data_IF_927560477298
#
_entry.id   IF_927560477298
#
_cell.length_a   1.000
_cell.length_b   1.000
_cell.length_c   1.000
_cell.angle_alpha   90.00
_cell.angle_beta   90.00
_cell.angle_gamma   90.00
#
_symmetry.space_group_name_H-M   'P 1'
#
loop_
_entity.id
_entity.type
_entity.pdbx_description
1 polymer ?
#
# COMPACT_ATOMS: atom_id res chain seq x y z
N UNK A 1 -3.93 -8.37 14.10
CA UNK A 1 -4.31 -8.57 15.43
C UNK A 1 -4.69 -9.79 15.46
N UNK A 2 -4.53 -10.59 16.59
CA UNK A 2 -5.01 -11.81 17.71
C UNK A 2 -6.29 -11.78 18.38
N UNK A 3 -7.08 -12.40 18.00
CA UNK A 3 -8.25 -12.13 19.06
C UNK A 3 -8.93 -13.75 19.23
N UNK A 4 -9.59 -13.71 19.82
CA UNK A 4 -10.72 -15.22 20.94
C UNK A 4 -11.94 -14.81 20.94
N UNK A 5 -12.63 -15.44 20.02
CA UNK A 5 -14.05 -15.17 20.56
C UNK A 5 -15.21 -16.51 20.52
N UNK A 6 -15.87 -16.54 21.12
CA UNK A 6 -17.17 -17.05 21.32
C UNK A 6 -17.50 -17.97 20.17
N UNK A 7 -18.40 -19.23 19.73
CA UNK A 7 -19.30 -19.48 19.22
C UNK A 7 -20.33 -20.80 19.97
N UNK A 8 -21.61 -20.67 19.69
CA UNK A 8 -22.53 -21.40 20.43
C UNK A 8 -23.23 -22.57 19.24
N UNK A 9 -22.54 -23.82 18.93
CA UNK A 9 -23.31 -24.53 18.28
C UNK A 9 -24.38 -24.92 18.52
N UNK A 10 -25.60 -24.56 19.48
CA UNK A 10 -26.29 -24.56 19.77
C UNK A 10 -27.39 -23.51 19.01
N UNK A 11 -26.52 -22.35 18.63
CA UNK A 11 -27.39 -21.42 17.86
C UNK A 11 -26.98 -21.34 16.32
N UNK A 12 -25.31 -21.76 15.91
CA UNK A 12 -25.13 -21.54 14.72
C UNK A 12 -24.67 -22.83 14.54
N UNK A 13 -24.94 -23.75 13.35
CA UNK A 13 -23.82 -25.08 13.12
C UNK A 13 -22.52 -24.46 12.42
N UNK A 14 -21.29 -24.16 13.05
CA UNK A 14 -20.20 -23.46 12.65
C UNK A 14 -19.59 -24.95 11.78
N UNK A 15 -19.92 -26.11 12.83
CA UNK A 15 -19.13 -26.85 12.00
C UNK A 15 -19.17 -27.48 10.28
N UNK A 16 -20.73 -27.55 10.28
CA UNK A 16 -21.48 -27.31 8.84
C UNK A 16 -21.36 -25.87 7.82
N UNK A 17 -20.87 -25.15 8.26
CA UNK A 17 -20.89 -24.07 8.04
C UNK A 17 -19.29 -23.75 6.93
N UNK A 18 -18.82 -24.38 8.13
CA UNK A 18 -17.01 -24.20 7.32
C UNK A 18 -16.74 -25.62 6.48
N UNK A 19 -17.40 -26.65 6.71
CA UNK A 19 -17.54 -27.73 5.27
C UNK A 19 -18.02 -27.34 4.01
N UNK A 20 -19.01 -26.32 4.24
CA UNK A 20 -20.13 -26.24 2.89
C UNK A 20 -19.59 -24.66 2.57
N UNK A 21 -18.93 -23.82 3.41
CA UNK A 21 -18.83 -22.72 2.66
C UNK A 21 -17.25 -22.19 2.57
N UNK A 22 -17.19 -21.36 1.60
CA UNK A 22 -15.13 -21.00 2.06
C UNK A 22 -15.27 -19.61 2.82
N UNK A 23 -16.22 -19.27 2.73
CA UNK A 23 -16.09 -17.70 3.94
C UNK A 23 -17.72 -18.11 4.93
N UNK A 24 -17.32 -17.45 6.20
CA UNK A 24 -18.68 -17.06 6.45
C UNK A 24 -18.96 -15.79 7.07
N UNK A 25 -19.75 -15.12 7.45
CA UNK A 25 -20.38 -14.06 7.87
C UNK A 25 -20.79 -13.77 9.16
N UNK A 26 -19.43 -13.21 9.68
CA UNK A 26 -19.70 -12.86 11.66
C UNK A 26 -20.28 -11.67 11.72
N UNK A 27 -20.81 -11.61 12.86
CA UNK A 27 -21.56 -10.78 13.51
C UNK A 27 -20.46 -9.48 14.33
N UNK A 28 -19.85 -8.37 13.84
CA UNK A 28 -19.71 -7.71 13.92
C UNK A 28 -19.32 -7.31 15.30
N UNK A 29 -18.94 -7.96 16.26
CA UNK A 29 -18.48 -7.98 17.75
C UNK A 29 -17.38 -7.50 18.15
N UNK A 30 -16.49 -6.62 17.46
CA UNK A 30 -14.75 -6.45 17.91
C UNK A 30 -14.63 -4.64 16.76
N UNK A 31 -13.61 -4.53 17.30
CA UNK A 31 -12.70 -3.62 16.21
C UNK A 31 -11.84 -3.80 14.99
N UNK A 32 -12.11 -5.05 14.26
CA UNK A 32 -11.41 -6.12 13.53
C UNK A 32 -10.82 -4.85 12.40
N UNK A 33 -9.46 -5.73 12.04
CA UNK A 33 -8.91 -5.03 10.90
C UNK A 33 -8.82 -6.19 9.79
N UNK A 34 -8.86 -5.83 8.38
CA UNK A 34 -8.54 -7.05 7.75
C UNK A 34 -7.13 -7.07 7.69
N UNK A 35 -7.08 -9.00 7.73
CA UNK A 35 -5.53 -9.47 7.72
C UNK A 35 -5.65 -9.70 9.41
N UNK A 36 -6.60 -9.32 10.14
CA UNK A 36 -6.89 -9.88 11.82
C UNK A 36 -6.92 -11.61 11.42
N UNK A 37 -6.39 -12.59 12.47
CA UNK A 37 -6.55 -13.54 12.71
C UNK A 37 -7.64 -13.81 14.21
N UNK A 38 -8.28 -14.66 14.05
CA UNK A 38 -9.62 -15.13 14.85
C UNK A 38 -9.63 -16.30 15.33
N UNK A 39 -9.04 -16.96 16.72
CA UNK A 39 -9.88 -18.29 17.13
C UNK A 39 -10.85 -18.17 17.54
N UNK A 40 -11.60 -18.90 17.05
CA UNK A 40 -13.26 -19.37 17.69
C UNK A 40 -12.87 -20.51 18.91
N UNK A 41 -13.60 -20.06 19.81
CA UNK A 41 -14.01 -21.18 20.82
C UNK A 41 -15.32 -21.52 20.58
N UNK A 42 -15.43 -22.78 20.72
CA UNK A 42 -16.67 -23.62 20.03
C UNK A 42 -17.28 -23.74 21.62
N UNK A 43 -18.51 -23.16 21.96
CA UNK A 43 -18.85 -23.44 23.23
C UNK A 43 -19.50 -24.61 23.78
N UNK A 44 -20.54 -24.93 25.50
CA UNK A 44 -21.05 -26.19 25.38
C UNK A 44 -21.64 -26.95 23.76
N UNK A 45 -21.59 -27.94 23.92
CA UNK A 45 -21.08 -29.06 24.18
C UNK A 45 -19.70 -29.73 24.27
N UNK A 46 -18.68 -28.71 23.41
CA UNK A 46 -17.79 -28.77 22.77
C UNK A 46 -16.48 -28.45 23.35
N UNK A 47 -16.81 -26.97 24.13
CA UNK A 47 -15.62 -26.68 25.11
C UNK A 47 -14.14 -26.19 25.11
N UNK A 48 -13.87 -26.07 23.32
CA UNK A 48 -12.84 -25.75 23.07
C UNK A 48 -12.08 -24.98 21.63
N UNK A 49 -10.95 -25.00 21.63
CA UNK A 49 -10.95 -24.21 20.31
C UNK A 49 -10.55 -24.93 19.16
N UNK A 50 -11.87 -24.64 18.14
CA UNK A 50 -11.75 -25.49 17.41
C UNK A 50 -11.41 -24.52 15.55
N UNK A 51 -11.07 -23.47 15.83
CA UNK A 51 -10.92 -22.68 14.20
C UNK A 51 -10.13 -21.41 14.59
N UNK A 52 -8.97 -21.54 13.16
CA UNK A 52 -8.59 -20.10 13.35
C UNK A 52 -8.99 -19.99 12.20
N UNK A 53 -9.19 -18.51 11.53
CA UNK A 53 -10.28 -17.43 10.71
C UNK A 53 -9.05 -16.56 10.51
N UNK A 54 -9.02 -15.97 9.02
CA UNK A 54 -8.66 -15.02 8.82
C UNK A 54 -9.65 -13.45 8.56
N UNK A 55 -9.68 -12.35 8.93
CA UNK A 55 -10.67 -11.42 8.75
C UNK A 55 -10.13 -10.79 7.29
N UNK A 56 -10.99 -11.00 5.79
CA UNK A 56 -11.06 -10.53 5.00
C UNK A 56 -11.85 -9.54 4.45
N UNK A 57 -12.49 -8.84 5.21
CA UNK A 57 -13.71 -8.18 5.10
C UNK A 57 -14.16 -7.45 6.48
N UNK A 58 -13.48 -6.26 6.81
CA UNK A 58 -14.35 -5.66 7.76
C UNK A 58 -15.62 -5.20 8.12
N UNK A 59 -16.40 -4.77 6.35
CA UNK A 59 -17.67 -4.37 6.14
C UNK A 59 -18.23 -5.26 4.98
N UNK A 60 -19.30 -5.86 5.12
CA UNK A 60 -20.02 -6.88 3.89
C UNK A 60 -21.13 -6.05 4.11
N UNK A 61 -21.58 -5.94 2.56
CA UNK A 61 -22.79 -5.00 1.95
C UNK A 61 -23.71 -5.91 2.40
N UNK A 62 -25.18 -5.67 2.45
CA UNK A 62 -26.37 -6.27 2.85
C UNK A 62 -26.92 -7.19 1.61
N UNK A 63 -26.63 -7.02 0.44
CA UNK A 63 -26.90 -7.56 -0.73
C UNK A 63 -25.50 -8.28 -1.08
N UNK A 64 -24.68 -8.59 -0.67
CA UNK A 64 -23.38 -9.83 -0.54
C UNK A 64 -23.40 -10.59 0.58
N UNK A 65 -24.33 -10.67 1.71
CA UNK A 65 -24.59 -11.44 2.85
C UNK A 65 -24.54 -13.22 2.43
N UNK A 66 -23.76 -14.07 2.65
CA UNK A 66 -24.11 -15.23 2.16
C UNK A 66 -25.05 -15.80 3.14
N UNK A 67 -25.71 -16.25 1.99
CA UNK A 67 -27.34 -16.63 2.77
C UNK A 67 -27.19 -18.21 3.28
N UNK A 68 -26.93 -17.97 4.62
CA UNK A 68 -26.43 -19.14 5.55
C UNK A 68 -27.67 -19.48 6.57
N UNK A 69 -28.83 -19.24 6.00
CA UNK A 69 -29.51 -19.32 7.01
C UNK A 69 -29.72 -21.20 7.17
N UNK A 70 -29.48 -22.01 6.81
CA UNK A 70 -29.38 -23.55 6.89
C UNK A 70 -28.69 -23.72 7.67
N UNK A 71 -28.02 -22.95 8.42
CA UNK A 71 -26.80 -23.25 9.35
C UNK A 71 -27.57 -23.01 10.80
N UNK A 72 -28.43 -21.90 11.21
CA UNK A 72 -28.76 -21.29 12.23
C UNK A 72 -30.04 -22.85 12.92
N UNK A 73 -29.89 -22.69 14.03
CA UNK A 73 -30.47 -23.59 14.59
C UNK A 73 -32.11 -23.31 14.75
N UNK A 74 -32.36 -21.84 14.83
CA UNK A 74 -33.86 -21.36 14.58
C UNK A 74 -33.76 -20.33 14.29
N UNK A 75 -34.68 -20.46 12.82
CA UNK A 75 -34.19 -19.82 11.22
C UNK A 75 -35.15 -18.23 11.87
N UNK A 76 -35.39 -18.04 12.58
CA UNK A 76 -36.18 -16.69 13.33
C UNK A 76 -35.17 -15.48 13.80
N UNK A 77 -34.15 -16.52 14.05
CA UNK A 77 -32.53 -15.65 14.79
C UNK A 77 -32.36 -15.24 13.76
N UNK A 78 -32.09 -15.38 12.30
CA UNK A 78 -31.54 -15.38 11.19
C UNK A 78 -32.12 -13.95 10.67
N UNK A 79 -33.33 -13.36 10.68
CA UNK A 79 -34.13 -12.87 10.29
C UNK A 79 -34.26 -11.35 11.09
N UNK A 80 -33.59 -11.52 12.53
CA UNK A 80 -33.38 -10.43 13.45
C UNK A 80 -31.90 -10.02 13.36
N UNK A 81 -31.23 -10.57 12.33
CA UNK A 81 -29.89 -10.32 13.16
C UNK A 81 -28.90 -9.73 11.78
N UNK A 82 -29.81 -9.47 10.68
CA UNK A 82 -29.15 -9.23 9.28
C UNK A 82 -29.54 -7.61 9.27
N UNK A 83 -29.84 -7.10 10.60
CA UNK A 83 -29.57 -5.58 10.57
C UNK A 83 -28.50 -4.84 10.77
N UNK A 84 -27.26 -5.79 11.70
CA UNK A 84 -25.86 -5.44 12.48
C UNK A 84 -25.17 -5.20 11.36
N UNK A 85 -24.27 -4.86 11.31
CA UNK A 85 -22.63 -5.01 10.65
C UNK A 85 -21.94 -6.18 10.52
N UNK A 86 -21.64 -6.97 9.61
CA UNK A 86 -21.24 -7.93 9.37
C UNK A 86 -19.29 -7.75 9.06
N UNK A 87 -18.15 -8.88 9.77
CA UNK A 87 -17.45 -9.28 9.23
C UNK A 87 -16.95 -10.53 8.54
N UNK A 88 -16.34 -10.39 7.73
CA UNK A 88 -15.96 -11.81 6.49
C UNK A 88 -14.99 -12.88 6.76
N UNK A 89 -15.46 -14.28 7.34
CA UNK A 89 -13.90 -15.03 7.98
C UNK A 89 -13.62 -15.95 7.37
N UNK A 90 -12.21 -15.77 6.68
CA UNK A 90 -11.84 -17.37 5.58
C UNK A 90 -11.30 -18.05 6.83
N UNK A 91 -11.39 -19.72 6.84
CA UNK A 91 -10.90 -20.44 7.45
C UNK A 91 -9.90 -20.58 7.12
N UNK A 92 -8.60 -20.77 8.37
CA UNK A 92 -7.29 -21.21 8.03
C UNK A 92 -6.81 -22.30 8.50
N UNK A 93 -7.51 -22.75 9.55
CA UNK A 93 -7.18 -24.18 10.08
C UNK A 93 -7.94 -24.70 11.00
N UNK A 94 -8.18 -25.97 11.03
CA UNK A 94 -9.59 -26.50 12.21
C UNK A 94 -8.45 -27.51 12.76
N UNK A 95 -8.77 -27.26 14.23
CA UNK A 95 -7.88 -28.20 15.33
C UNK A 95 -9.02 -29.31 15.52
N UNK A 96 -8.49 -29.92 16.51
CA UNK A 96 -8.31 -30.93 17.07
C UNK A 96 -7.64 -31.44 18.34
N UNK A 97 -8.14 -30.61 19.32
CA UNK A 97 -7.28 -30.67 20.59
C UNK A 97 -7.95 -30.65 21.78
N UNK A 98 -7.66 -31.92 23.33
CA UNK A 98 -8.47 -31.27 24.22
C UNK A 98 -7.89 -30.87 25.47
N UNK A 99 -6.84 -29.78 25.16
CA UNK A 99 -5.97 -29.41 26.29
C UNK A 99 -6.32 -27.68 25.58
N UNK A 100 -7.49 -27.12 24.64
CA UNK A 100 -7.61 -25.56 24.45
C UNK A 100 -8.89 -26.01 24.90
N UNK A 101 -9.18 -25.99 26.26
CA UNK A 101 -10.66 -25.55 26.74
C UNK A 101 -10.52 -24.34 27.67
N UNK A 102 -11.44 -23.89 27.71
CA UNK A 102 -11.95 -23.00 28.49
C UNK A 102 -10.80 -22.80 29.92
N UNK A 103 -11.00 -24.32 31.05
CA UNK A 103 -10.24 -24.66 32.13
C UNK A 103 -8.95 -24.27 31.43
N UNK A 104 -8.08 -25.04 30.31
CA UNK A 104 -6.79 -24.87 30.28
C UNK A 104 -6.16 -23.54 29.83
N UNK A 105 -7.21 -22.58 29.11
CA UNK A 105 -6.71 -21.36 29.01
C UNK A 105 -7.03 -20.38 30.58
N UNK A 106 -7.80 -21.15 31.38
CA UNK A 106 -7.83 -19.97 32.63
C UNK A 106 -6.71 -20.41 33.42
N UNK A 107 -6.10 -21.16 33.49
CA UNK A 107 -5.18 -22.23 34.15
C UNK A 107 -4.09 -21.39 33.97
N UNK A 108 -3.87 -20.97 32.82
CA UNK A 108 -2.82 -19.64 31.87
C UNK A 108 -3.32 -18.20 32.30
N UNK A 109 -3.88 -18.14 33.17
CA UNK A 109 -4.16 -16.59 32.94
C UNK A 109 -5.04 -15.39 32.83
N UNK A 110 -6.29 -16.42 31.70
CA UNK A 110 -7.23 -16.06 31.25
C UNK A 110 -8.29 -15.89 32.45
N UNK A 111 -9.05 -14.45 32.78
CA UNK A 111 -9.68 -14.44 33.71
C UNK A 111 -11.16 -14.54 33.11
N UNK A 112 -12.12 -15.34 33.79
CA UNK A 112 -13.61 -15.31 33.67
C UNK A 112 -13.79 -16.28 32.44
N UNK A 113 -14.64 -16.14 32.33
CA UNK A 113 -15.20 -17.11 30.56
C UNK A 113 -15.42 -16.24 29.35
N UNK A 114 -14.94 -17.06 28.37
CA UNK A 114 -15.17 -16.57 27.11
C UNK A 114 -16.37 -15.79 26.45
N UNK A 115 -17.35 -15.10 26.90
CA UNK A 115 -18.27 -14.74 27.05
C UNK A 115 -18.69 -13.32 25.54
N UNK A 116 -17.41 -13.04 25.28
CA UNK A 116 -17.40 -12.20 23.99
C UNK A 116 -15.46 -11.65 23.34
N UNK A 117 -15.75 -11.31 22.78
CA UNK A 117 -13.97 -11.16 21.67
C UNK A 117 -12.88 -10.75 23.13
N UNK A 118 -11.80 -11.37 22.82
CA UNK A 118 -10.93 -11.20 23.64
C UNK A 118 -9.90 -11.00 22.73
N UNK A 119 -8.80 -9.53 22.89
CA UNK A 119 -7.60 -9.60 22.19
C UNK A 119 -6.97 -10.53 23.17
N UNK A 120 -5.90 -11.22 22.31
CA UNK A 120 -4.88 -11.62 22.56
C UNK A 120 -3.43 -11.07 23.72
N UNK A 121 -3.15 -10.12 22.80
CA UNK A 121 -2.34 -9.07 23.58
C UNK A 121 -2.48 -8.19 24.94
N UNK A 122 -1.70 -7.55 25.67
CA UNK A 122 -1.92 -6.81 26.44
C UNK A 122 -1.66 -5.60 26.50
N UNK A 123 -1.76 -5.07 26.57
CA UNK A 123 -1.85 -3.15 26.53
C UNK A 123 -0.96 -2.80 26.56
N UNK A 124 0.35 -3.19 26.49
CA UNK A 124 1.56 -2.86 26.39
C UNK A 124 2.09 -3.76 24.56
N UNK A 125 1.07 -4.37 24.34
CA UNK A 125 0.77 -5.17 22.70
C UNK A 125 1.93 -6.43 22.78
N UNK A 126 2.23 -7.04 24.02
CA UNK A 126 2.39 -8.22 24.59
C UNK A 126 1.79 -9.41 24.40
N UNK A 127 2.54 -10.42 24.02
CA UNK A 127 1.38 -11.59 24.20
C UNK A 127 1.18 -12.11 25.60
N UNK A 128 0.09 -12.91 25.97
CA UNK A 128 -0.69 -12.72 27.08
C UNK A 128 0.23 -14.25 27.59
N UNK A 129 -0.08 -14.77 28.44
CA UNK A 129 0.66 -16.15 28.64
C UNK A 129 -0.33 -17.07 28.12
N UNK A 130 -1.63 -16.82 28.23
CA UNK A 130 -2.73 -17.90 27.40
C UNK A 130 -2.51 -17.87 26.09
N UNK A 131 -2.05 -16.81 25.68
CA UNK A 131 -1.99 -16.98 23.91
C UNK A 131 -1.04 -17.01 23.95
N UNK A 132 -0.26 -17.12 24.50
CA UNK A 132 1.11 -18.08 24.17
C UNK A 132 0.98 -19.53 24.01
N UNK A 133 0.02 -19.75 25.34
CA UNK A 133 -0.13 -21.32 24.99
C UNK A 133 -0.86 -21.86 24.04
N UNK A 134 -1.96 -21.14 23.23
CA UNK A 134 -2.63 -21.89 22.13
C UNK A 134 -1.49 -21.73 21.03
N UNK A 135 -0.82 -20.68 21.18
CA UNK A 135 -0.02 -20.15 19.34
C UNK A 135 0.96 -21.83 19.67
N UNK A 136 1.25 -21.64 20.64
CA UNK A 136 2.54 -23.05 20.89
C UNK A 136 1.76 -24.03 20.82
N UNK A 137 0.53 -24.31 20.87
CA UNK A 137 -0.32 -26.39 21.00
C UNK A 137 -0.99 -26.31 19.48
N UNK A 138 -1.26 -25.01 18.68
CA UNK A 138 -1.65 -25.22 17.65
C UNK A 138 -0.96 -24.91 16.58
N UNK A 139 0.25 -24.58 16.97
CA UNK A 139 1.68 -24.06 15.84
C UNK A 139 1.04 -23.15 15.12
N UNK A 140 0.98 -22.43 15.63
CA UNK A 140 0.57 -20.98 14.99
C UNK A 140 1.43 -19.48 15.45
N UNK A 141 2.31 -19.78 15.82
CA UNK A 141 2.81 -18.70 16.22
C UNK A 141 3.68 -17.88 15.19
N UNK A 142 3.68 -18.48 13.99
CA UNK A 142 3.89 -17.49 12.43
C UNK A 142 2.76 -16.69 12.44
N UNK A 143 1.25 -16.51 12.54
CA UNK A 143 0.17 -15.84 12.37
C UNK A 143 0.46 -14.51 13.76
N UNK A 144 1.02 -15.54 14.88
CA UNK A 144 1.01 -14.14 15.50
C UNK A 144 2.28 -13.03 14.61
N UNK A 145 3.06 -13.43 13.98
CA UNK A 145 4.95 -13.14 13.65
C UNK A 145 3.97 -12.26 12.75
N UNK A 146 3.43 -13.09 11.68
CA UNK A 146 3.01 -12.15 10.49
C UNK A 146 1.86 -11.01 10.90
N UNK A 147 1.31 -10.71 12.19
CA UNK A 147 0.25 -9.60 12.22
C UNK A 147 0.93 -8.38 12.33
N UNK A 148 2.29 -9.02 13.42
CA UNK A 148 3.00 -8.35 13.96
C UNK A 148 3.84 -7.33 12.96
N UNK A 149 4.58 -8.46 11.96
CA UNK A 149 5.32 -7.64 11.21
C UNK A 149 4.39 -6.73 9.97
N UNK A 150 3.00 -6.83 10.42
CA UNK A 150 2.50 -6.26 9.75
C UNK A 150 1.75 -4.79 10.29
N UNK A 151 1.68 -4.45 11.59
CA UNK A 151 1.75 -3.33 12.47
C UNK A 151 3.15 -2.84 13.02
N UNK A 152 3.91 -3.50 12.48
CA UNK A 152 5.32 -2.62 12.50
C UNK A 152 5.80 -1.54 11.79
N UNK A 153 5.54 0.05 12.46
CA UNK A 153 6.03 1.06 11.94
C UNK A 153 7.27 0.98 11.58
N UNK A 154 7.43 1.74 10.71
CA UNK A 154 9.01 2.51 10.11
C UNK A 154 8.61 3.64 10.26
N UNK A 155 9.26 4.84 10.79
CA UNK A 155 9.90 5.89 10.45
C UNK A 155 10.42 6.23 9.46
N UNK A 156 9.82 7.00 8.37
CA UNK A 156 10.76 7.65 7.51
C UNK A 156 10.89 9.09 8.33
N UNK A 157 12.18 9.57 7.36
CA UNK A 157 12.15 10.92 7.53
C UNK A 157 13.12 11.21 6.15
N UNK A 158 13.38 12.83 6.28
CA UNK A 158 13.82 13.04 4.99
C UNK A 158 15.24 13.49 5.04
N UNK A 159 15.85 13.46 4.15
CA UNK A 159 17.83 13.01 4.34
C UNK A 159 18.72 13.83 3.53
N UNK A 160 18.35 14.72 3.19
CA UNK A 160 18.38 15.70 2.25
C UNK A 160 20.29 15.77 1.55
N UNK A 161 20.34 14.87 1.36
CA UNK A 161 21.50 13.94 0.27
C UNK A 161 22.62 13.87 1.82
N UNK A 162 21.79 13.22 2.61
CA UNK A 162 22.73 12.50 4.04
C UNK A 162 22.72 11.01 3.58
N UNK A 163 22.37 10.54 2.70
CA UNK A 163 22.39 8.63 2.28
C UNK A 163 23.31 8.57 2.49
N UNK A 164 24.51 8.56 1.42
CA UNK A 164 26.15 8.00 1.44
C UNK A 164 26.51 8.00 2.89
N UNK A 165 26.30 8.89 3.41
CA UNK A 165 27.14 9.34 4.73
C UNK A 165 26.06 8.22 6.31
N UNK A 166 25.09 8.26 5.91
CA UNK A 166 23.81 7.24 6.85
C UNK A 166 24.47 5.56 5.99
N UNK A 167 24.78 5.19 5.52
CA UNK A 167 25.17 3.48 4.69
C UNK A 167 26.44 4.03 5.15
N UNK A 168 27.31 4.73 4.92
CA UNK A 168 28.63 4.61 5.13
C UNK A 168 29.38 4.30 6.89
N UNK A 169 28.35 4.91 7.42
CA UNK A 169 28.73 4.82 8.93
C UNK A 169 27.53 3.81 9.79
N UNK A 170 26.26 3.67 8.92
CA UNK A 170 25.37 3.10 9.32
C UNK A 170 24.76 3.67 10.83
N UNK A 171 25.05 4.96 10.73
CA UNK A 171 24.13 6.04 11.89
C UNK A 171 23.19 7.03 10.95
N UNK A 172 22.36 7.46 11.81
CA UNK A 172 21.29 7.95 11.15
C UNK A 172 21.25 9.17 12.56
N UNK A 173 20.97 10.75 12.19
CA UNK A 173 20.84 11.51 13.64
C UNK A 173 19.94 12.85 13.34
N UNK A 174 18.78 13.12 14.02
CA UNK A 174 18.40 14.21 13.99
C UNK A 174 18.37 14.73 15.70
N UNK A 175 18.15 16.60 15.90
CA UNK A 175 18.19 17.06 17.40
C UNK A 175 17.08 16.44 17.51
N UNK A 176 17.33 16.31 18.99
CA UNK A 176 16.03 16.33 19.95
C UNK A 176 15.55 17.30 20.65
N UNK A 177 14.62 18.53 19.53
CA UNK A 177 13.99 19.52 19.86
C UNK A 177 12.26 19.11 18.92
N UNK A 178 11.64 20.35 19.17
CA UNK A 178 10.09 20.58 18.41
C UNK A 178 10.38 20.46 17.33
N UNK A 179 9.54 18.78 16.67
CA UNK A 179 9.54 18.64 15.37
C UNK A 179 9.77 17.57 14.88
N UNK A 180 10.81 17.06 15.79
CA UNK A 180 11.86 15.32 15.63
C UNK A 180 10.56 14.36 16.67
N UNK A 181 11.33 13.07 15.68
CA UNK A 181 10.50 12.12 16.56
C UNK A 181 11.10 11.68 17.96
N UNK A 182 10.11 11.87 19.16
CA UNK A 182 10.26 11.42 20.59
C UNK A 182 10.45 10.45 20.61
N UNK A 183 10.27 9.69 20.28
CA UNK A 183 10.13 8.07 20.26
C UNK A 183 11.24 7.46 19.62
N UNK A 184 11.59 6.15 20.20
CA UNK A 184 13.16 5.80 19.01
C UNK A 184 12.17 4.55 18.27
N UNK A 185 12.18 4.70 16.73
CA UNK A 185 11.52 3.32 16.26
C UNK A 185 12.43 1.98 16.20
N UNK A 186 11.51 0.91 16.13
CA UNK A 186 12.11 -0.14 15.66
C UNK A 186 12.52 -0.23 14.28
N UNK A 187 11.79 0.56 13.33
CA UNK A 187 12.58 0.41 11.85
C UNK A 187 12.59 1.60 11.83
N UNK A 188 13.35 2.41 10.54
CA UNK A 188 13.51 3.73 10.13
C UNK A 188 13.67 3.63 8.49
N UNK A 189 13.53 4.35 7.68
CA UNK A 189 13.58 4.33 6.61
C UNK A 189 13.78 6.39 5.88
N UNK A 190 14.90 6.55 4.82
CA UNK A 190 14.82 7.28 4.43
C UNK A 190 14.38 8.05 3.19
N UNK A 191 13.97 8.66 3.42
CA UNK A 191 12.92 10.16 1.94
C UNK A 191 14.23 10.50 1.61
N UNK A 192 14.51 10.73 0.15
CA UNK A 192 15.09 11.33 -0.84
C UNK A 192 14.47 12.41 -2.07
N UNK A 193 15.08 13.22 -2.53
CA UNK A 193 14.13 13.96 -3.16
C UNK A 193 13.12 13.53 -4.00
N UNK A 194 11.97 14.41 -3.76
CA UNK A 194 10.25 13.73 -4.40
C UNK A 194 9.91 12.22 -3.55
N UNK A 195 10.22 12.50 -2.32
CA UNK A 195 10.07 11.81 -1.36
C UNK A 195 9.81 10.13 -1.84
N UNK A 196 11.15 9.79 -2.35
CA UNK A 196 11.63 8.14 -2.83
C UNK A 196 12.40 7.51 -1.79
N UNK A 197 11.47 6.30 -1.25
CA UNK A 197 12.13 5.30 -0.39
C UNK A 197 12.90 4.24 -0.53
N UNK A 198 13.63 3.43 -1.05
CA UNK A 198 14.87 2.57 -1.77
C UNK A 198 15.32 1.24 -0.71
N UNK A 199 14.62 1.97 0.77
CA UNK A 199 15.40 0.36 1.70
C UNK A 199 14.96 1.03 2.95
N UNK A 200 14.79 -0.40 3.92
CA UNK A 200 14.39 0.00 4.90
C UNK A 200 15.36 -0.70 5.97
N UNK A 201 15.56 -0.06 7.02
CA UNK A 201 16.66 -0.50 8.46
C UNK A 201 16.01 -0.51 9.38
N UNK A 202 16.61 -1.73 10.09
CA UNK A 202 16.25 -1.59 11.49
C UNK A 202 17.36 -1.13 12.22
N UNK A 203 16.70 -0.87 13.53
CA UNK A 203 16.98 0.46 14.62
C UNK A 203 17.68 -0.93 15.42
N UNK A 204 19.02 -1.18 15.65
CA UNK A 204 20.10 -1.85 16.59
C UNK A 204 20.07 -1.09 18.14
N UNK A 205 20.68 0.18 17.92
CA UNK A 205 20.59 0.98 19.24
C UNK A 205 20.29 1.90 19.06
N UNK A 206 20.24 3.61 19.88
CA UNK A 206 20.38 4.42 20.35
C UNK A 206 20.79 5.28 21.23
N UNK A 207 22.03 6.43 20.73
CA UNK A 207 22.24 6.93 21.48
C UNK A 207 22.03 8.50 21.86
N UNK A 208 21.62 9.36 22.82
CA UNK A 208 21.63 10.56 22.83
C UNK A 208 22.75 11.04 23.69
N UNK A 209 23.06 12.25 22.68
CA UNK A 209 24.74 13.30 23.43
C UNK A 209 24.53 14.45 22.64
N UNK A 210 25.06 15.29 23.12
CA UNK A 210 25.66 16.52 22.42
C UNK A 210 26.93 16.07 21.14
N UNK A 211 26.96 16.40 20.12
CA UNK A 211 27.57 15.58 19.56
C UNK A 211 29.43 16.19 19.44
N UNK A 212 29.18 17.48 19.97
CA UNK A 212 31.13 17.71 20.39
C UNK A 212 31.43 17.05 21.79
N UNK A 213 30.52 16.47 22.75
CA UNK A 213 30.84 15.53 23.94
C UNK A 213 30.88 14.08 23.55
N UNK A 214 30.74 13.67 22.92
CA UNK A 214 30.83 12.35 22.00
C UNK A 214 32.20 11.73 21.97
N UNK A 215 32.38 10.81 22.99
CA UNK A 215 34.02 10.27 22.83
C UNK A 215 33.89 9.30 22.66
N UNK A 216 34.78 8.10 21.50
CA UNK A 216 34.13 7.14 20.89
C UNK A 216 35.41 6.84 19.67
N UNK A 217 35.12 5.82 19.39
CA UNK A 217 36.01 5.22 18.19
C UNK A 217 35.38 4.32 16.73
N UNK A 218 33.73 4.35 17.46
CA UNK A 218 33.06 3.77 17.05
C UNK A 218 32.95 4.31 15.53
N UNK A 219 31.70 3.71 14.38
CA UNK A 219 31.02 4.67 13.69
C UNK A 219 30.00 5.44 14.18
N UNK A 220 29.30 6.31 15.29
CA UNK A 220 28.93 6.94 15.61
C UNK A 220 29.64 8.34 15.81
N UNK A 221 31.13 8.18 16.51
CA UNK A 221 32.76 9.07 16.52
C UNK A 221 32.90 9.07 15.20
N UNK A 222 33.01 8.63 14.33
CA UNK A 222 33.11 8.73 12.65
C UNK A 222 32.29 9.30 11.66
N UNK A 223 31.26 9.06 12.08
CA UNK A 223 29.76 9.77 11.41
C UNK A 223 29.77 11.14 12.56
N UNK A 224 29.93 11.61 13.36
CA UNK A 224 29.80 12.87 13.79
C UNK A 224 31.14 13.48 12.84
N UNK A 225 32.41 13.02 13.14
CA UNK A 225 33.67 14.05 12.25
C UNK A 225 33.22 14.58 11.30
N UNK A 226 32.53 13.47 10.25
CA UNK A 226 32.86 13.76 8.89
C UNK A 226 31.41 14.36 8.66
N UNK A 227 30.40 14.16 9.65
CA UNK A 227 28.75 15.21 9.48
C UNK A 227 29.66 16.70 9.83
N UNK A 228 30.04 17.14 10.68
CA UNK A 228 30.58 18.73 11.27
C UNK A 228 31.01 19.25 9.79
N UNK A 229 31.76 18.48 9.10
CA UNK A 229 32.61 18.82 7.77
C UNK A 229 31.70 19.23 6.69
N UNK A 230 30.66 18.31 6.60
CA UNK A 230 29.73 18.11 5.33
C UNK A 230 28.51 18.98 5.79
N UNK A 231 27.58 18.60 6.34
CA UNK A 231 26.22 18.90 7.16
C UNK A 231 26.20 19.50 8.32
N UNK A 232 26.81 19.99 8.80
CA UNK A 232 26.91 20.14 10.19
C UNK A 232 25.89 19.93 11.10
N UNK A 233 26.12 20.37 12.34
CA UNK A 233 25.24 20.12 13.58
C UNK A 233 24.35 21.66 13.94
N UNK A 234 23.48 21.56 14.80
CA UNK A 234 22.48 22.88 15.07
C UNK A 234 23.25 23.50 16.00
N UNK A 235 22.41 24.10 16.67
CA UNK A 235 22.88 25.13 17.62
C UNK A 235 24.18 24.29 18.64
N UNK A 236 25.11 24.73 19.22
CA UNK A 236 25.64 24.68 20.18
C UNK A 236 24.92 24.01 21.15
N UNK A 237 25.76 22.50 21.81
CA UNK A 237 25.03 21.89 23.23
C UNK A 237 23.71 21.84 22.85
N UNK A 238 22.97 21.47 21.76
CA UNK A 238 21.65 20.87 21.08
C UNK A 238 22.11 19.19 21.22
N UNK A 239 21.23 18.68 21.97
CA UNK A 239 21.35 16.85 21.88
C UNK A 239 20.58 16.25 20.94
N UNK A 240 21.56 15.01 20.26
CA UNK A 240 21.15 14.40 19.57
C UNK A 240 20.92 13.41 19.60
N UNK A 241 19.59 12.74 18.92
CA UNK A 241 19.61 11.47 18.80
C UNK A 241 20.38 10.63 17.76
N UNK A 242 21.59 9.59 17.81
CA UNK A 242 21.78 8.54 16.87
C UNK A 242 21.26 7.54 16.93
N UNK A 243 20.81 7.04 16.03
CA UNK A 243 20.12 6.03 15.35
C UNK A 243 21.03 4.84 15.02
N UNK A 244 21.86 4.04 15.30
CA UNK A 244 22.50 2.96 15.33
C UNK A 244 21.81 1.67 14.23
N UNK A 245 22.16 1.60 13.07
CA UNK A 245 20.97 1.26 12.18
C UNK A 245 21.93 -0.15 11.00
N UNK A 246 20.87 -1.00 10.87
CA UNK A 246 21.53 -2.15 10.09
C UNK A 246 20.41 -2.54 8.75
N UNK A 247 20.76 -2.58 7.81
CA UNK A 247 19.95 -2.93 6.49
C UNK A 247 19.38 -3.99 6.74
N UNK A 248 17.81 -4.19 6.64
CA UNK A 248 16.74 -4.70 6.88
C UNK A 248 16.30 -5.30 5.82
N UNK A 249 16.01 -4.79 4.66
CA UNK A 249 15.38 -4.84 3.42
C UNK A 249 16.14 -3.75 2.24
N UNK A 250 16.90 -4.11 1.23
CA UNK A 250 16.42 -3.10 -0.20
C UNK A 250 14.76 -3.37 -0.68
N UNK A 251 14.15 -1.72 -1.09
CA UNK A 251 12.92 -2.60 -1.62
C UNK A 251 13.18 -2.94 -3.42
N UNK A 252 12.63 -4.02 -3.98
CA UNK A 252 12.76 -4.65 -4.73
C UNK A 252 12.19 -2.98 -6.25
N UNK A 253 11.58 -2.18 -5.53
CA UNK A 253 11.03 -0.92 -6.39
C UNK A 253 10.62 0.05 -5.55
N UNK A 254 11.39 1.12 -5.63
CA UNK A 254 11.35 1.99 -4.91
C UNK A 254 9.80 2.61 -4.26
N UNK A 255 9.64 3.22 -3.13
CA UNK A 255 8.56 3.40 -2.77
C UNK A 255 8.20 4.91 -3.06
N UNK A 256 7.16 5.60 -3.10
CA UNK A 256 7.36 6.93 -3.26
C UNK A 256 5.89 8.12 -2.53
N UNK A 257 6.39 8.55 -1.60
CA UNK A 257 5.44 9.19 -0.67
C UNK A 257 5.42 10.30 -1.27
N UNK A 258 3.82 10.89 -1.59
CA UNK A 258 3.66 12.04 -2.27
C UNK A 258 2.50 11.95 -1.80
N UNK A 259 2.03 13.65 -1.33
CA UNK A 259 3.41 14.76 -1.47
C UNK A 259 4.37 14.31 -0.72
N UNK A 260 5.80 14.66 -0.97
CA UNK A 260 6.87 14.45 0.30
C UNK A 260 6.72 15.24 1.37
N UNK A 261 6.84 14.98 2.26
CA UNK A 261 6.12 15.64 3.64
C UNK A 261 7.38 16.20 4.35
N UNK A 262 7.79 17.29 4.80
CA UNK A 262 8.78 18.00 4.83
C UNK A 262 9.47 16.83 6.57
N UNK A 263 8.11 16.63 7.24
CA UNK A 263 8.44 16.10 8.66
C UNK A 263 8.40 14.89 8.76
N UNK A 264 8.77 14.21 9.57
CA UNK A 264 9.15 12.71 9.77
C UNK A 264 7.58 12.38 10.06
N UNK A 265 7.33 11.05 9.10
CA UNK A 265 5.89 10.08 9.20
C UNK A 265 5.84 8.45 9.31
N UNK A 266 4.92 8.26 10.06
CA UNK A 266 5.30 6.43 9.93
C UNK A 266 4.45 5.92 8.80
N UNK A 267 5.19 5.24 8.32
CA UNK A 267 4.08 3.79 7.25
C UNK A 267 4.17 2.69 7.83
N UNK A 268 3.60 1.23 7.62
CA UNK A 268 3.57 -0.03 7.77
C UNK A 268 4.83 -0.50 7.29
N UNK A 269 5.30 -1.60 8.04
CA UNK A 269 6.50 -2.13 7.30
C UNK A 269 6.37 -3.24 6.06
N UNK A 270 5.18 -3.70 5.78
CA UNK A 270 4.39 -4.35 5.18
C UNK A 270 4.22 -3.86 4.01
N UNK A 271 3.96 -2.37 3.88
CA UNK A 271 3.60 -1.53 2.94
C UNK A 271 4.98 -1.17 2.02
N UNK A 272 5.95 -1.66 3.44
CA UNK A 272 7.23 -1.23 2.36
C UNK A 272 8.06 -2.47 1.59
N UNK A 273 8.00 -3.28 2.57
CA UNK A 273 8.52 -4.89 2.24
C UNK A 273 7.95 -6.44 1.79
N UNK A 274 6.44 -6.43 2.61
CA UNK A 274 6.06 -7.42 2.13
C UNK A 274 5.33 -7.51 1.17
N UNK A 275 4.26 -6.75 0.61
CA UNK A 275 3.27 -7.20 -0.27
C UNK A 275 2.97 -5.40 -0.72
N UNK A 276 3.05 -5.56 -1.83
CA UNK A 276 2.78 -4.15 -2.25
C UNK A 276 1.27 -4.29 -3.07
N UNK A 277 0.27 -4.50 -2.11
CA UNK A 277 -1.26 -4.51 -3.04
C UNK A 277 -1.01 -3.54 -4.49
N UNK A 278 0.02 -2.92 -4.38
CA UNK A 278 0.06 -1.90 -5.48
C UNK A 278 1.14 -2.54 -6.66
N UNK A 279 2.22 -3.21 -5.88
CA UNK A 279 2.83 -4.09 -7.04
C UNK A 279 2.32 -5.22 -7.43
N UNK A 280 1.29 -5.94 -6.54
CA UNK A 280 0.94 -6.65 -7.30
C UNK A 280 0.21 -6.48 -8.31
N UNK A 281 -0.92 -5.45 -8.50
CA UNK A 281 -1.19 -4.82 -9.47
C UNK A 281 -0.42 -4.55 -10.83
N UNK A 282 0.81 -3.73 -10.35
CA UNK A 282 1.75 -3.39 -11.36
C UNK A 282 2.70 -4.75 -12.28
N UNK A 283 2.74 -5.55 -11.02
CA UNK A 283 3.58 -6.94 -11.44
C UNK A 283 2.60 -7.50 -12.76
N UNK A 284 1.31 -7.88 -12.24
CA UNK A 284 0.65 -8.62 -12.89
C UNK A 284 0.05 -7.54 -14.58
N UNK A 285 -0.14 -6.06 -14.15
CA UNK A 285 -0.23 -5.31 -15.61
C UNK A 285 1.01 -5.41 -16.45
N UNK A 286 2.22 -5.59 -16.19
CA UNK A 286 3.25 -5.46 -16.73
C UNK A 286 3.65 -7.22 -17.10
N UNK A 287 3.40 -8.23 -16.45
CA UNK A 287 3.62 -9.17 -17.39
C UNK A 287 2.15 -9.04 -18.43
N UNK A 288 1.34 -8.85 -17.89
CA UNK A 288 -0.13 -8.64 -19.07
C UNK A 288 0.52 -7.97 -20.19
N UNK A 289 0.80 -7.01 -20.12
CA UNK A 289 0.64 -5.95 -20.91
C UNK A 289 2.15 -5.97 -21.87
N UNK A 290 3.05 -6.27 -21.35
CA UNK A 290 4.40 -6.26 -22.10
C UNK A 290 4.75 -8.13 -22.51
N UNK A 291 3.45 -9.22 -21.87
CA UNK A 291 3.34 -10.43 -22.82
C UNK A 291 2.77 -10.26 -24.33
N UNK A 292 1.55 -9.01 -24.38
CA UNK A 292 1.35 -8.51 -25.62
C UNK A 292 2.35 -7.85 -26.87
N UNK A 293 2.95 -8.72 -27.78
CA UNK A 293 3.55 -7.61 -28.86
C UNK A 293 2.99 -6.46 -29.43
N UNK A 294 2.17 -6.37 -29.46
CA UNK A 294 1.60 -5.15 -30.05
C UNK A 294 1.74 -4.09 -28.98
N UNK A 295 1.47 -4.12 -27.84
CA UNK A 295 1.86 -3.56 -26.83
C UNK A 295 3.34 -3.17 -26.31
N UNK A 296 4.18 -4.16 -26.50
CA UNK A 296 5.54 -3.73 -26.05
C UNK A 296 5.96 -3.11 -27.24
N UNK A 297 5.68 -3.36 -28.23
CA UNK A 297 6.70 -2.98 -29.37
C UNK A 297 5.88 -1.30 -29.84
N UNK A 298 5.00 -1.08 -28.90
CA UNK A 298 4.43 0.53 -28.90
C UNK A 298 4.70 1.38 -27.42
N UNK A 299 5.72 0.49 -26.22
CA UNK A 299 6.05 1.51 -24.98
C UNK A 299 6.95 1.03 -24.81
N UNK A 300 7.72 1.91 -24.76
CA UNK A 300 9.34 1.31 -23.38
C UNK A 300 8.81 0.62 -21.87
N UNK A 301 9.36 0.22 -21.00
CA UNK A 301 9.21 -0.84 -20.48
C UNK A 301 9.86 0.42 -19.23
N UNK A 302 9.07 1.08 -17.93
CA UNK A 302 9.36 1.51 -17.28
C UNK A 302 10.40 1.13 -16.33
N UNK A 303 11.54 1.53 -15.68
CA UNK A 303 12.46 1.06 -14.52
C UNK A 303 11.47 1.12 -13.42
N UNK A 304 10.77 2.08 -13.19
CA UNK A 304 10.03 2.96 -11.85
C UNK A 304 8.74 2.57 -11.86
N UNK A 305 8.44 2.15 -11.20
CA UNK A 305 7.07 1.63 -10.48
C UNK A 305 6.31 2.42 -9.44
N UNK A 306 5.46 3.31 -10.07
CA UNK A 306 5.30 4.40 -8.47
C UNK A 306 4.14 3.92 -8.11
N UNK A 307 3.68 3.70 -7.03
CA UNK A 307 2.30 3.34 -6.05
C UNK A 307 1.43 4.13 -6.89
N UNK A 308 1.32 5.06 -7.40
CA UNK A 308 -0.10 5.91 -8.04
C UNK A 308 -0.33 5.67 -9.07
N UNK A 309 0.75 5.63 -9.77
CA UNK A 309 0.90 5.60 -11.30
C UNK A 309 1.89 4.86 -12.02
N UNK A 310 1.77 4.46 -13.72
CA UNK A 310 3.00 3.60 -14.08
C UNK A 310 2.81 4.87 -15.74
N UNK A 311 4.20 5.21 -16.08
CA UNK A 311 4.28 5.84 -17.29
C UNK A 311 4.17 5.18 -18.65
N UNK A 312 3.74 5.12 -20.13
CA UNK A 312 3.93 4.64 -20.97
C UNK A 312 4.62 5.65 -21.72
N UNK A 313 5.59 5.60 -22.10
CA UNK A 313 6.59 6.54 -23.19
C UNK A 313 6.69 5.59 -24.08
N UNK A 314 7.18 6.09 -25.53
CA UNK A 314 7.05 5.96 -26.82
C UNK A 314 8.42 7.16 -27.04
N UNK A 315 9.00 6.79 -28.38
CA UNK A 315 10.19 7.59 -29.05
C UNK A 315 9.81 9.19 -28.64
N UNK A 316 8.78 9.59 -28.42
CA UNK A 316 8.49 11.15 -28.16
C UNK A 316 8.76 11.26 -26.76
N UNK A 317 9.06 12.52 -26.71
CA UNK A 317 10.03 13.16 -25.13
C UNK A 317 9.36 14.63 -24.64
N UNK A 318 8.36 14.71 -25.61
CA UNK A 318 7.44 15.80 -24.94
C UNK A 318 5.50 15.40 -24.68
N UNK A 319 5.29 14.07 -24.75
CA UNK A 319 4.01 13.34 -24.12
C UNK A 319 4.51 12.49 -24.22
N UNK A 320 3.59 11.97 -23.04
CA UNK A 320 3.71 10.53 -22.35
C UNK A 320 1.99 9.87 -22.35
N UNK A 321 1.79 9.26 -21.83
CA UNK A 321 0.43 8.34 -21.53
C UNK A 321 1.05 7.75 -19.88
N UNK A 322 0.25 8.36 -18.80
CA UNK A 322 0.21 8.08 -17.67
C UNK A 322 -0.56 7.16 -16.99
N UNK A 323 -1.15 5.91 -16.78
CA UNK A 323 -2.29 5.42 -16.08
C UNK A 323 -1.72 5.19 -14.55
N UNK A 324 -3.02 5.54 -14.21
CA UNK A 324 -3.64 5.89 -12.53
C UNK A 324 -4.17 4.83 -12.10
N UNK A 325 -3.59 3.84 -11.15
CA UNK A 325 -4.44 2.47 -10.25
C UNK A 325 -4.41 3.71 -8.55
N UNK A 326 -5.24 3.92 -8.26
CA UNK A 326 -5.22 5.10 -7.08
C UNK A 326 -6.60 5.12 -7.00
N UNK A 327 -6.74 6.40 -5.51
CA UNK A 327 -8.04 7.10 -5.83
C UNK A 327 -9.07 6.51 -7.26
N UNK A 328 -8.43 7.04 -8.31
CA UNK A 328 -8.74 7.37 -9.54
C UNK A 328 -8.33 6.27 -9.85
N UNK A 329 -9.30 6.14 -10.96
CA UNK A 329 -8.59 4.70 -12.56
C UNK A 329 -9.04 5.73 -13.60
N UNK A 330 -7.87 6.06 -14.15
CA UNK A 330 -7.64 6.68 -15.74
C UNK A 330 -6.41 6.21 -16.48
N UNK A 331 -6.39 6.60 -17.70
CA UNK A 331 -5.41 6.95 -18.15
C UNK A 331 -5.36 8.86 -18.84
N UNK A 332 -3.97 9.05 -18.76
CA UNK A 332 -3.77 10.63 -18.58
C UNK A 332 -2.55 10.39 -19.88
N UNK A 333 -3.23 11.50 -20.44
CA UNK A 333 -2.65 12.32 -21.85
C UNK A 333 -1.41 13.34 -21.59
N UNK A 334 -0.69 13.38 -21.22
CA UNK A 334 0.39 14.10 -20.76
C UNK A 334 0.98 14.53 -21.46
N UNK A 335 0.96 15.96 -21.48
CA UNK A 335 2.20 17.25 -22.14
C UNK A 335 3.03 17.98 -21.20
N UNK A 336 4.26 17.89 -21.47
CA UNK A 336 5.26 18.44 -20.35
C UNK A 336 5.28 19.62 -20.21
N UNK A 337 5.68 20.60 -21.43
CA UNK A 337 6.11 21.87 -21.75
C UNK A 337 5.37 22.90 -22.56
N UNK A 338 4.84 22.15 -23.48
CA UNK A 338 4.37 22.60 -24.92
C UNK A 338 2.81 23.26 -24.61
N UNK A 339 2.76 24.32 -24.48
CA UNK A 339 1.63 25.18 -24.28
C UNK A 339 0.91 24.83 -25.88
N UNK A 340 1.80 25.11 -26.88
CA UNK A 340 1.15 25.14 -28.66
C UNK A 340 0.93 23.98 -28.50
N UNK A 341 1.12 22.54 -28.49
CA UNK A 341 1.13 21.29 -28.36
C UNK A 341 -0.45 21.46 -28.10
N UNK A 342 -0.48 21.41 -26.74
CA UNK A 342 -2.03 21.75 -25.67
C UNK A 342 -2.70 21.90 -26.49
N UNK A 343 -2.65 23.45 -27.01
CA UNK A 343 -3.85 23.74 -27.50
C UNK A 343 -4.26 23.14 -29.14
N UNK A 344 -3.28 23.00 -29.65
CA UNK A 344 -3.56 21.95 -30.65
C UNK A 344 -4.35 20.42 -30.67
N UNK A 345 -4.20 19.94 -29.81
CA UNK A 345 -4.44 18.66 -28.70
C UNK A 345 -5.94 18.96 -28.43
N UNK A 346 -6.31 20.31 -28.19
CA UNK A 346 -7.74 20.39 -27.46
C UNK A 346 -8.67 21.23 -28.49
N UNK A 347 -7.72 21.67 -29.53
CA UNK A 347 -8.61 22.02 -30.96
C UNK A 347 -8.99 21.45 -31.58
N UNK A 348 -8.26 20.27 -31.71
CA UNK A 348 -8.31 18.75 -32.11
C UNK A 348 -8.87 17.92 -31.42
N UNK A 349 -9.66 17.94 -30.46
CA UNK A 349 -10.09 16.55 -29.14
C UNK A 349 -10.86 15.90 -29.67
N UNK A 350 -11.73 16.24 -30.83
CA UNK A 350 -12.45 15.06 -30.74
C UNK A 350 -11.96 13.91 -31.67
N UNK A 351 -10.30 14.34 -32.32
CA UNK A 351 -9.79 13.19 -33.16
C UNK A 351 -8.96 12.26 -32.18
N UNK A 352 -9.04 13.08 -30.79
CA UNK A 352 -7.80 12.51 -29.83
C UNK A 352 -8.60 11.60 -28.90
N UNK A 353 -9.97 11.92 -29.04
CA UNK A 353 -10.98 10.69 -28.41
C UNK A 353 -11.52 9.52 -29.13
N UNK A 354 -11.39 9.42 -30.27
CA UNK A 354 -11.59 8.30 -31.58
C UNK A 354 -11.27 7.59 -31.23
N UNK A 355 -12.45 6.30 -31.31
CA UNK A 355 -12.60 5.02 -30.96
C UNK A 355 -12.03 5.04 -29.11
N UNK A 356 -11.99 5.50 -28.35
CA UNK A 356 -11.83 5.50 -26.98
C UNK A 356 -13.08 5.33 -26.15
N UNK A 357 -13.24 4.40 -25.28
CA UNK A 357 -14.49 3.91 -24.75
C UNK A 357 -14.63 4.47 -23.21
N UNK A 358 -13.94 5.45 -22.55
CA UNK A 358 -14.07 5.75 -21.28
C UNK A 358 -14.65 7.48 -21.12
N UNK A 359 -14.92 8.14 -20.32
CA UNK A 359 -15.06 9.60 -19.72
C UNK A 359 -13.98 10.55 -19.86
N UNK A 360 -14.12 11.31 -20.51
CA UNK A 360 -12.97 12.22 -20.46
C UNK A 360 -13.44 13.34 -20.08
N UNK A 361 -12.07 14.68 -19.04
CA UNK A 361 -11.99 15.43 -18.45
C UNK A 361 -10.63 16.30 -19.02
N UNK A 362 -11.23 16.99 -18.81
CA UNK A 362 -10.14 18.17 -18.27
C UNK A 362 -9.53 18.90 -17.08
N UNK A 363 -8.78 18.82 -16.45
CA UNK A 363 -8.70 19.13 -15.44
C UNK A 363 -9.18 20.57 -15.16
N UNK A 364 -9.71 21.61 -14.19
CA UNK A 364 -9.89 22.70 -14.34
C UNK A 364 -8.48 23.70 -14.51
N UNK A 365 -7.44 22.91 -13.36
CA UNK A 365 -6.25 23.73 -13.44
C UNK A 365 -5.37 23.56 -14.85
N UNK A 366 -5.31 22.74 -15.86
CA UNK A 366 -5.22 22.50 -17.11
C UNK A 366 -5.57 23.94 -17.71
N UNK A 367 -6.94 24.04 -17.47
CA UNK A 367 -7.72 25.03 -18.34
C UNK A 367 -7.23 26.69 -17.66
N UNK A 368 -7.30 26.87 -16.64
CA UNK A 368 -6.64 28.03 -15.98
C UNK A 368 -5.15 28.32 -16.03
N UNK A 369 -4.38 27.54 -16.81
CA UNK A 369 -2.75 27.74 -16.79
C UNK A 369 -1.89 28.05 -15.53
N UNK A 370 -2.83 26.66 -14.43
CA UNK A 370 -2.16 27.29 -13.43
C UNK A 370 -0.70 26.05 -13.10
N UNK A 371 -0.87 25.31 -14.33
CA UNK A 371 0.11 24.15 -14.20
C UNK A 371 1.11 24.48 -15.58
N UNK A 372 2.16 23.99 -15.04
CA UNK A 372 3.52 23.88 -16.04
C UNK A 372 2.69 22.72 -16.75
N UNK A 373 2.60 21.39 -16.46
CA UNK A 373 2.01 20.23 -17.43
C UNK A 373 0.47 20.33 -17.60
N UNK A 374 0.85 19.92 -19.09
CA UNK A 374 -0.51 19.74 -19.22
C UNK A 374 -1.06 18.35 -19.71
N UNK A 375 -2.95 18.20 -19.53
CA UNK A 375 -3.21 16.80 -19.48
C UNK A 375 -4.79 16.78 -19.61
N UNK A 376 -5.00 15.85 -20.68
CA UNK A 376 -6.43 14.98 -20.62
C UNK A 376 -6.35 14.14 -20.14
N UNK A 377 -7.66 13.90 -19.08
CA UNK A 377 -8.11 12.39 -18.65
C UNK A 377 -9.38 11.57 -19.01
N UNK A 378 -8.96 10.44 -19.34
CA UNK A 378 -9.00 9.32 -19.31
C UNK A 378 -9.97 8.24 -18.71
N UNK A 379 -11.18 8.22 -18.28
CA UNK A 379 -11.28 7.43 -16.71
C UNK A 379 -12.01 6.21 -17.43
N UNK A 380 -11.53 5.03 -16.32
CA UNK A 380 -12.52 4.30 -16.00
C UNK A 380 -13.86 4.15 -15.39
N UNK A 381 -15.00 2.95 -16.00
CA UNK A 381 -15.87 3.22 -15.09
C UNK A 381 -15.96 1.79 -14.02
N UNK A 382 -15.67 2.62 -12.85
CA UNK A 382 -15.24 1.97 -11.50
C UNK A 382 -16.65 1.10 -11.16
N UNK A 383 -18.11 1.08 -11.46
CA UNK A 383 -18.92 0.10 -11.21
C UNK A 383 -18.64 -1.09 -11.28
N UNK A 384 -17.59 -2.02 -11.72
CA UNK A 384 -17.89 -3.56 -12.21
C UNK A 384 -16.50 -3.51 -11.81
N UNK A 385 -15.54 -2.91 -10.85
CA UNK A 385 -14.32 -2.98 -10.90
C UNK A 385 -13.59 -4.26 -10.94
N UNK A 386 -12.43 -4.81 -11.50
CA UNK A 386 -11.52 -5.90 -11.22
C UNK A 386 -10.39 -5.57 -12.42
N UNK A 387 -8.73 -5.65 -11.33
CA UNK A 387 -7.96 -5.56 -12.07
C UNK A 387 -7.54 -6.28 -13.39
N UNK A 388 -8.10 -7.20 -13.86
CA UNK A 388 -8.12 -7.72 -15.04
C UNK A 388 -8.43 -7.09 -16.17
N UNK A 389 -9.94 -6.66 -16.04
CA UNK A 389 -11.08 -5.99 -16.25
C UNK A 389 -10.24 -4.63 -16.94
N UNK A 390 -9.44 -3.77 -15.91
CA UNK A 390 -8.99 -2.68 -15.90
C UNK A 390 -7.36 -2.76 -16.86
N UNK A 391 -6.70 -3.50 -16.26
CA UNK A 391 -5.55 -3.98 -17.15
C UNK A 391 -5.72 -4.28 -18.56
N UNK A 392 -6.91 -4.94 -19.29
CA UNK A 392 -7.35 -5.51 -20.35
C UNK A 392 -7.79 -3.95 -20.89
N UNK A 393 -8.54 -2.75 -20.59
CA UNK A 393 -8.65 -1.76 -20.80
C UNK A 393 -7.71 -0.99 -20.97
N UNK A 394 -6.89 -0.50 -20.41
CA UNK A 394 -5.68 0.45 -20.01
C UNK A 394 -4.79 -0.22 -21.39
N UNK A 395 -4.59 -1.46 -21.90
CA UNK A 395 -4.44 -1.83 -22.93
C UNK A 395 -4.71 -1.46 -23.99
N UNK A 396 -6.02 -1.51 -24.22
CA UNK A 396 -6.59 -1.39 -25.59
C UNK A 396 -6.84 0.55 -25.92
N UNK A 397 -6.86 1.09 -24.77
CA UNK A 397 -7.28 2.53 -24.55
C UNK A 397 -5.90 3.01 -25.24
N UNK A 398 -4.78 2.64 -24.65
CA UNK A 398 -3.75 3.36 -24.43
C UNK A 398 -2.95 3.08 -26.22
N UNK A 399 -3.10 2.00 -26.45
CA UNK A 399 -2.38 1.53 -27.95
C UNK A 399 -3.81 2.53 -28.68
N UNK A 400 -5.36 3.04 -28.41
CA UNK A 400 -5.91 3.69 -29.70
C UNK A 400 -5.38 5.17 -29.54
N UNK A 401 -5.07 5.36 -27.89
CA UNK A 401 -4.38 6.75 -27.77
C UNK A 401 -3.34 7.09 -28.73
N UNK A 402 -2.27 6.15 -28.42
CA UNK A 402 -1.03 6.32 -29.30
C UNK A 402 -0.80 6.52 -30.43
N UNK A 403 -1.94 5.73 -31.41
CA UNK A 403 -2.50 5.99 -32.92
C UNK A 403 -2.99 7.35 -33.18
N UNK A 404 -3.82 7.43 -31.93
CA UNK A 404 -4.24 8.99 -32.53
C UNK A 404 -3.41 9.83 -32.51
N UNK A 405 -2.40 9.96 -31.27
CA UNK A 405 -1.56 11.28 -30.76
C UNK A 405 -0.53 11.15 -32.43
N UNK A 406 0.05 9.67 -32.56
CA UNK A 406 0.89 9.92 -33.63
C UNK A 406 0.42 10.44 -35.24
N UNK A 407 -0.87 9.90 -35.14
CA UNK A 407 -1.48 10.47 -36.78
C UNK A 407 -1.89 11.80 -36.64
N UNK A 408 -2.05 12.34 -35.52
CA UNK A 408 -2.16 13.83 -35.26
C UNK A 408 -1.27 14.96 -35.21
N UNK A 409 0.23 14.01 -35.02
CA UNK A 409 1.47 14.82 -35.23
C UNK A 409 2.02 14.67 -35.95
N UNK A 410 1.56 13.57 -37.29
CA UNK A 410 2.46 13.65 -38.39
C UNK A 410 1.86 14.58 -39.29
N UNK A 411 0.21 14.58 -39.25
CA UNK A 411 -0.46 15.83 -39.91
C UNK A 411 0.24 16.86 -39.38
N UNK A 412 -0.04 17.33 -38.13
CA UNK A 412 1.03 18.95 -38.14
C UNK A 412 2.11 18.87 -38.74
N UNK A 413 2.74 18.22 -38.69
CA UNK A 413 4.23 18.04 -38.84
C UNK A 413 4.14 17.96 -40.77
N UNK A 414 3.45 17.63 -41.49
CA UNK A 414 3.07 18.00 -43.22
C UNK A 414 2.62 19.16 -43.32
N UNK A 415 1.76 19.84 -42.25
CA UNK A 415 1.26 21.01 -42.73
C UNK A 415 2.22 22.02 -42.22
N UNK A 416 3.06 21.80 -41.17
CA UNK A 416 4.44 22.85 -41.05
C UNK A 416 5.14 22.72 -42.09
N UNK A 417 5.51 21.58 -42.50
CA UNK A 417 6.80 21.88 -43.92
C UNK A 417 5.78 22.24 -45.00
N UNK A 418 4.79 21.67 -45.82
CA UNK A 418 3.89 22.75 -46.47
C UNK A 418 4.08 23.97 -46.29
N UNK A 419 3.71 24.46 -44.92
CA UNK A 419 3.64 25.99 -45.12
C UNK A 419 5.17 26.71 -45.05
N UNK A 420 5.88 26.12 -44.37
CA UNK A 420 7.63 26.72 -44.86
C UNK A 420 7.82 26.76 -46.39
N UNK A 421 7.36 25.56 -47.09
CA UNK A 421 8.10 25.34 -48.73
C UNK A 421 7.20 26.50 -49.76
N UNK A 422 6.27 26.99 -48.92
CA UNK A 422 5.41 27.69 -49.54
C UNK A 422 5.98 29.20 -49.06
N UNK A 423 5.86 29.45 -47.89
CA UNK A 423 6.83 30.84 -47.59
C UNK A 423 7.81 30.99 -48.59
N UNK A 424 8.93 29.45 -48.41
CA UNK A 424 10.08 29.99 -48.82
C UNK A 424 10.29 30.29 -50.76
N UNK A 425 9.08 29.81 -50.74
CA UNK A 425 8.81 29.93 -52.71
C UNK A 425 8.13 31.06 -53.15
N UNK A 426 7.61 31.84 -51.84
CA UNK A 426 6.93 33.22 -52.31
C UNK A 426 8.38 34.21 -51.96
N UNK A 427 9.15 33.83 -51.30
CA UNK A 427 10.37 35.12 -51.40
C UNK A 427 11.22 34.49 -52.33
N UNK A 428 11.42 33.57 -53.18
CA UNK A 428 11.94 33.24 -54.50
C UNK A 428 10.97 33.87 -55.40
N UNK A 429 10.67 35.25 -55.45
CA UNK A 429 9.02 35.56 -56.48
C UNK A 429 10.03 37.06 -57.00
#
# INVERSE_FOLDING_TARGET
>A
MLWLIPANPNIYDIESAFNDLEFIDWRKNANYSVGDYVYIYVSRPIQTIEYLCEVIETYVDKNSLINDKKYWRNPDNYDEITRKDYVRFKLIKQFNFDNLSVFDIQRRGMAGNIQGPRKMLSTDNSLTSWAKYILETTNTFNYYQNTREENDEVLTVPINGTLELIEKYNVHAHPLTQGYPQKAPKYIAFRETGGVINAVYQVEDVIEVIPDKYIGNDNVYKYIQERKNTFKFSKKNTVYRFYLIKLLSKLDSSFVLSPNPQGAKYLYLHDLIKNNKYSNFWNRFISIAYSNKIFSNNFKKSNMINRSYYDLRWEDNEMHLAIRNSSTKCLEVYIQESVELYHFFNENFEKLKKGTNGIWTIPTKTIENETKHKKFVLSYDSENYSDDLYITWIIQEALQLKENIVLMLKKRNRFIVQRNEEEDTKIKV
#
